data_IF_809055964386
#
_entry.id   IF_809055964386
#
_cell.length_a   1.000
_cell.length_b   1.000
_cell.length_c   1.000
_cell.angle_alpha   90.00
_cell.angle_beta   90.00
_cell.angle_gamma   90.00
#
_symmetry.space_group_name_H-M   'P 1'
#
loop_
_entity.id
_entity.type
_entity.pdbx_description
1 polymer ?
#
# COMPACT_ATOMS: atom_id res chain seq x y z
N UNK A 1 4.03 13.83 14.95
CA UNK A 1 3.05 14.62 14.56
C UNK A 1 3.10 13.85 13.26
N UNK A 2 1.86 13.39 13.18
CA UNK A 2 1.36 12.24 11.95
C UNK A 2 1.82 13.18 10.38
N UNK A 3 2.18 12.47 9.49
CA UNK A 3 1.32 13.06 8.09
C UNK A 3 0.02 12.83 7.72
N UNK A 4 -1.15 14.05 7.94
CA UNK A 4 -2.19 14.14 7.38
C UNK A 4 -2.79 12.75 6.59
N UNK A 5 -1.94 12.81 5.95
CA UNK A 5 -1.99 11.29 4.90
C UNK A 5 -2.18 10.39 5.36
N UNK A 6 -1.26 10.14 6.53
CA UNK A 6 -0.91 8.56 7.35
C UNK A 6 -2.29 8.85 8.53
N UNK A 7 -3.01 9.84 8.71
CA UNK A 7 -3.71 9.91 10.03
C UNK A 7 -5.40 9.34 8.83
N UNK A 8 -5.79 9.69 7.74
CA UNK A 8 -6.80 9.21 6.85
C UNK A 8 -6.67 7.90 6.84
N UNK A 9 -5.32 7.29 6.36
CA UNK A 9 -5.09 6.14 6.14
C UNK A 9 -5.74 5.19 7.40
N UNK A 10 -5.16 5.54 8.89
CA UNK A 10 -5.59 5.15 10.28
C UNK A 10 -7.44 5.04 10.36
N UNK A 11 -8.01 5.84 10.10
CA UNK A 11 -8.94 6.45 10.32
C UNK A 11 -10.09 5.65 9.59
N UNK A 12 -9.67 4.57 8.09
CA UNK A 12 -10.07 4.08 7.34
C UNK A 12 -9.77 2.42 7.57
N UNK A 13 -8.02 2.45 8.18
CA UNK A 13 -8.30 1.13 8.98
C UNK A 13 -9.08 0.78 10.05
N UNK A 14 -9.55 1.67 11.12
CA UNK A 14 -9.95 1.55 12.10
C UNK A 14 -11.91 0.94 11.77
N UNK A 15 -11.96 1.82 10.55
CA UNK A 15 -13.31 1.59 10.09
C UNK A 15 -13.81 -0.17 9.44
N UNK A 16 -12.63 0.10 8.41
CA UNK A 16 -12.56 -1.53 8.37
C UNK A 16 -12.22 -2.72 9.25
N UNK A 17 -11.45 -2.39 10.46
CA UNK A 17 -11.44 -3.37 11.38
C UNK A 17 -13.31 -3.68 12.10
N UNK A 18 -13.28 -2.07 12.02
CA UNK A 18 -14.80 -2.08 12.88
C UNK A 18 -15.66 -2.95 12.53
N UNK A 19 -15.54 -2.69 10.76
CA UNK A 19 -16.56 -3.88 9.90
C UNK A 19 -16.29 -5.23 10.29
N UNK A 20 -15.42 -5.86 10.88
CA UNK A 20 -14.70 -7.25 10.97
C UNK A 20 -15.51 -6.96 12.04
N UNK A 21 -16.38 -6.20 13.44
CA UNK A 21 -16.00 -6.27 14.72
C UNK A 21 -15.16 -6.48 15.57
N UNK A 22 -14.01 -5.85 15.18
CA UNK A 22 -12.54 -5.10 16.00
C UNK A 22 -12.26 -4.05 16.16
N UNK A 23 -11.73 -3.75 17.40
CA UNK A 23 -11.39 -2.34 18.07
C UNK A 23 -10.50 -2.09 17.12
N UNK A 24 -10.00 -0.58 17.56
CA UNK A 24 -8.75 0.06 16.91
C UNK A 24 -7.33 -0.21 17.24
N UNK A 25 -6.53 -0.27 15.91
CA UNK A 25 -5.39 -0.79 16.34
C UNK A 25 -4.42 0.01 17.07
N UNK A 26 -4.85 -0.37 18.26
CA UNK A 26 -3.21 0.36 19.23
C UNK A 26 -2.22 -0.03 19.10
N UNK A 27 -1.67 -0.72 18.43
CA UNK A 27 0.00 -1.36 18.62
C UNK A 27 0.37 -0.98 17.43
N UNK A 28 -0.17 -0.30 15.73
CA UNK A 28 0.46 0.53 14.62
C UNK A 28 0.91 -0.08 13.61
N UNK A 29 1.67 -1.35 14.35
CA UNK A 29 3.06 -1.83 13.79
C UNK A 29 3.14 -3.13 13.41
N UNK A 30 1.59 -3.71 12.97
CA UNK A 30 1.57 -5.54 12.48
C UNK A 30 2.05 -5.22 10.94
N UNK A 31 2.26 -6.27 10.43
CA UNK A 31 2.64 -6.89 8.93
C UNK A 31 1.49 -6.93 8.24
N UNK A 32 0.42 -7.04 8.93
CA UNK A 32 -0.88 -6.84 8.61
C UNK A 32 -1.82 -6.18 9.27
N UNK A 33 -3.11 -5.55 8.31
CA UNK A 33 -3.65 -4.54 9.64
C UNK A 33 -4.87 -5.56 10.45
N UNK A 34 -5.04 -6.70 9.74
CA UNK A 34 -6.04 -7.58 10.56
C UNK A 34 -4.93 -9.11 10.21
N UNK A 35 -4.75 -9.13 11.31
CA UNK A 35 -3.82 -10.76 11.85
C UNK A 35 -4.92 -12.00 11.49
N UNK A 36 -4.79 -13.21 10.91
CA UNK A 36 -5.36 -14.50 10.91
C UNK A 36 -6.26 -14.51 12.19
N UNK A 37 -4.71 -14.66 13.55
CA UNK A 37 -5.36 -14.69 14.58
C UNK A 37 -6.32 -13.84 14.81
N UNK A 38 -6.62 -12.60 14.35
CA UNK A 38 -7.53 -11.67 15.29
C UNK A 38 -8.85 -11.20 14.16
N UNK A 39 -8.82 -12.27 13.09
CA UNK A 39 -10.02 -12.00 12.01
C UNK A 39 -11.13 -12.62 12.52
N UNK A 40 -11.95 -12.69 12.75
CA UNK A 40 -13.07 -13.43 13.46
C UNK A 40 -14.15 -13.90 12.64
N UNK A 41 -13.85 -13.33 11.69
CA UNK A 41 -14.72 -14.11 10.30
C UNK A 41 -14.14 -15.14 9.05
N UNK A 42 -12.48 -15.01 9.94
CA UNK A 42 -11.97 -16.82 9.25
C UNK A 42 -10.48 -16.32 9.72
N UNK A 43 -10.37 -17.42 10.22
CA UNK A 43 -9.17 -17.38 11.22
C UNK A 43 -7.59 -18.00 10.48
N UNK A 44 -7.98 -18.32 9.23
CA UNK A 44 -6.56 -18.35 7.81
C UNK A 44 -6.36 -17.08 6.80
N UNK A 45 -7.08 -16.11 7.43
CA UNK A 45 -7.02 -15.06 6.02
C UNK A 45 -6.72 -14.19 7.14
N UNK A 46 -5.60 -13.09 6.47
CA UNK A 46 -5.11 -12.03 6.88
C UNK A 46 -5.16 -10.69 5.85
N UNK A 47 -5.61 -9.46 6.61
CA UNK A 47 -6.33 -8.32 5.83
C UNK A 47 -5.32 -7.60 5.82
N UNK A 48 -4.90 -7.07 4.54
CA UNK A 48 -3.92 -5.53 4.57
C UNK A 48 -5.22 -4.87 3.78
N UNK A 49 -5.25 -3.44 4.49
CA UNK A 49 -5.79 -2.22 4.04
C UNK A 49 -5.37 -1.29 3.79
N UNK A 50 -5.59 -0.76 2.15
CA UNK A 50 -4.64 0.37 1.17
C UNK A 50 -5.96 1.52 1.04
N UNK A 51 -5.88 2.59 1.20
CA UNK A 51 -6.39 3.67 0.98
C UNK A 51 -5.82 4.18 -0.47
N UNK A 52 -6.08 4.70 -1.74
CA UNK A 52 -5.51 5.40 -2.82
C UNK A 52 -6.64 6.51 -3.67
N UNK A 53 -5.97 7.29 -3.84
CA UNK A 53 -6.26 8.19 -4.70
C UNK A 53 -6.63 7.70 -5.89
N UNK A 54 -7.81 8.18 -6.57
CA UNK A 54 -8.36 7.48 -7.69
C UNK A 54 -7.34 8.28 -8.94
N UNK A 55 -6.62 8.86 -8.64
CA UNK A 55 -5.26 9.21 -9.38
C UNK A 55 -4.12 8.88 -9.61
N UNK A 56 -3.99 8.17 -8.29
CA UNK A 56 -2.84 7.63 -7.39
C UNK A 56 -2.43 6.70 -7.53
N UNK A 57 -0.74 6.53 -7.59
CA UNK A 57 -0.63 4.85 -7.18
C UNK A 57 -0.77 4.16 -6.14
N UNK A 58 -1.32 2.92 -5.44
CA UNK A 58 -1.45 2.12 -4.45
C UNK A 58 -0.18 2.05 -3.91
N UNK A 59 0.32 2.65 -2.45
CA UNK A 59 1.35 1.92 -1.87
C UNK A 59 1.41 1.10 -1.17
N UNK A 60 1.64 -0.13 -1.24
CA UNK A 60 1.74 -1.46 -0.58
C UNK A 60 2.69 -1.47 0.70
N UNK A 61 3.62 -0.77 0.52
CA UNK A 61 4.44 -0.73 1.36
C UNK A 61 5.85 -0.94 1.23
N UNK A 62 6.48 -1.50 2.62
CA UNK A 62 8.27 -2.21 2.40
C UNK A 62 8.05 -3.41 1.24
N UNK A 63 8.77 -3.21 0.39
CA UNK A 63 8.85 -4.00 -1.05
C UNK A 63 9.29 -5.28 -0.73
N UNK A 64 10.56 -5.87 0.35
CA UNK A 64 10.98 -6.68 0.83
C UNK A 64 9.85 -7.86 1.79
N UNK A 65 9.39 -6.92 2.33
CA UNK A 65 7.90 -7.40 2.89
C UNK A 65 6.81 -7.88 2.21
N UNK A 66 6.92 -7.11 0.99
CA UNK A 66 5.22 -7.31 0.70
C UNK A 66 6.05 -8.38 -0.59
N UNK A 67 7.42 -8.58 -0.68
CA UNK A 67 8.07 -9.73 -1.52
C UNK A 67 7.75 -10.65 -1.02
N UNK A 68 8.08 -10.96 0.23
CA UNK A 68 8.00 -12.18 1.28
C UNK A 68 6.81 -12.73 1.54
N UNK A 69 5.89 -12.98 0.89
CA UNK A 69 4.40 -13.20 0.96
C UNK A 69 4.44 -14.70 1.95
N UNK A 70 3.40 -14.57 2.15
CA UNK A 70 3.40 -16.45 3.29
C UNK A 70 2.09 -16.91 2.15
N UNK A 71 2.64 -18.20 1.61
CA UNK A 71 1.48 -18.76 1.09
C UNK A 71 0.54 -19.71 1.34
N UNK A 72 1.18 -20.08 2.66
CA UNK A 72 0.12 -20.77 3.84
C UNK A 72 -1.53 -20.23 4.13
N UNK A 73 -1.34 -18.39 3.94
CA UNK A 73 -2.33 -18.45 4.49
C UNK A 73 -3.23 -17.55 3.29
N UNK A 74 -4.48 -16.94 3.64
CA UNK A 74 -4.99 -16.48 2.47
C UNK A 74 -4.96 -15.15 2.90
N UNK A 75 -4.33 -13.81 1.65
CA UNK A 75 -4.21 -12.90 1.98
C UNK A 75 -5.19 -11.99 0.98
N UNK A 76 -5.88 -11.29 2.21
CA UNK A 76 -6.67 -9.97 1.38
C UNK A 76 -6.20 -8.75 1.78
N UNK A 77 -6.33 -8.08 0.52
CA UNK A 77 -6.19 -6.34 0.28
C UNK A 77 -7.00 -5.78 0.21
N UNK A 78 -7.74 -5.19 1.18
CA UNK A 78 -9.22 -4.31 0.93
C UNK A 78 -8.11 -3.16 0.52
N UNK A 79 -9.00 -2.74 -0.76
CA UNK A 79 -8.29 -1.45 -0.99
C UNK A 79 -9.39 -0.58 -1.42
N UNK A 80 -9.63 0.83 -0.99
CA UNK A 80 -10.35 1.73 -0.82
C UNK A 80 -9.82 3.06 -1.60
N UNK A 81 -10.45 3.50 -3.30
CA UNK A 81 -10.26 4.32 -3.81
C UNK A 81 -11.08 5.81 -3.36
N UNK A 82 -10.40 6.86 -2.99
CA UNK A 82 -11.30 8.05 -2.62
C UNK A 82 -10.92 9.11 -3.90
N UNK A 83 -11.89 10.52 -3.99
CA UNK A 83 -11.89 11.52 -4.95
C UNK A 83 -11.50 12.33 -3.52
N UNK A 84 -10.43 12.82 -4.18
CA UNK A 84 -10.12 14.31 -2.82
C UNK A 84 -11.21 15.43 -3.30
N UNK A 85 -11.72 15.62 -2.55
CA UNK A 85 -12.26 16.85 -2.58
C UNK A 85 -11.82 18.64 -1.58
N UNK A 86 -12.60 19.84 -1.76
CA UNK A 86 -11.70 20.80 -1.03
C UNK A 86 -11.24 20.16 0.15
N UNK A 87 -12.13 19.86 1.19
CA UNK A 87 -11.84 19.85 2.61
C UNK A 87 -12.05 18.22 2.86
N UNK A 88 -12.60 17.27 2.41
CA UNK A 88 -12.99 16.27 2.33
C UNK A 88 -12.62 14.96 1.33
N UNK A 89 -12.68 13.82 1.80
CA UNK A 89 -12.23 12.81 1.19
C UNK A 89 -13.32 12.01 1.04
N UNK A 90 -14.20 11.35 -0.25
CA UNK A 90 -14.58 10.66 -0.16
C UNK A 90 -14.49 9.04 -0.87
N UNK A 91 -14.87 8.19 -0.01
CA UNK A 91 -14.80 6.72 -1.02
C UNK A 91 -15.43 7.00 -2.17
N UNK A 92 -15.26 5.95 -3.25
CA UNK A 92 -15.87 5.67 -4.42
C UNK A 92 -16.06 4.26 -4.56
N UNK A 93 -15.39 3.46 -3.97
CA UNK A 93 -15.74 2.12 -4.03
C UNK A 93 -15.04 1.15 -2.99
N UNK A 94 -14.94 0.21 -2.85
CA UNK A 94 -14.81 -1.03 -1.78
C UNK A 94 -14.32 -1.92 -2.98
N UNK A 95 -12.60 -2.24 -2.96
CA UNK A 95 -12.31 -3.44 -4.16
C UNK A 95 -11.95 -4.55 -2.77
N UNK A 96 -12.07 -6.09 -3.07
CA UNK A 96 -11.25 -6.82 -2.64
C UNK A 96 -10.91 -7.51 -3.28
N UNK A 97 -9.16 -7.74 -2.72
CA UNK A 97 -7.96 -8.44 -3.71
C UNK A 97 -8.18 -9.55 -3.04
N UNK A 98 -7.59 -10.51 -3.84
CA UNK A 98 -7.02 -11.71 -3.75
C UNK A 98 -5.55 -11.98 -3.98
N UNK A 99 -4.52 -11.69 -2.99
CA UNK A 99 -3.15 -11.79 -2.92
C UNK A 99 -2.94 -13.20 -2.78
N UNK A 100 -2.57 -13.74 -4.04
CA UNK A 100 -2.01 -15.47 -3.98
C UNK A 100 -0.94 -15.52 -4.81
N UNK A 101 -0.61 -16.35 -5.15
CA UNK A 101 1.06 -17.27 -5.69
C UNK A 101 0.68 -16.58 -7.19
N UNK A 102 -0.30 -16.50 -8.18
CA UNK A 102 -0.48 -15.84 -9.33
C UNK A 102 -0.31 -14.41 -8.99
N UNK A 103 -0.86 -13.47 -8.17
CA UNK A 103 -1.24 -11.84 -7.89
C UNK A 103 0.31 -11.78 -7.97
N UNK A 104 0.91 -12.60 -7.11
CA UNK A 104 1.98 -12.45 -6.87
C UNK A 104 3.06 -12.30 -7.74
N UNK A 105 3.20 -13.28 -8.68
CA UNK A 105 4.09 -13.83 -9.85
C UNK A 105 3.83 -12.60 -11.02
N UNK A 106 2.30 -12.29 -11.26
CA UNK A 106 2.20 -11.40 -12.27
C UNK A 106 2.64 -10.08 -12.02
N UNK A 107 2.41 -9.38 -10.27
CA UNK A 107 2.74 -8.40 -9.75
C UNK A 107 4.46 -7.97 -9.72
N UNK A 108 5.15 -8.56 -8.98
CA UNK A 108 6.89 -8.66 -9.57
C UNK A 108 7.53 -9.25 -10.64
N UNK A 109 6.67 -10.01 -11.58
CA UNK A 109 7.40 -10.86 -12.58
C UNK A 109 8.60 -11.80 -12.77
N UNK A 110 9.14 -10.79 -13.23
CA UNK A 110 10.85 -11.75 -12.94
C UNK A 110 12.01 -11.15 -12.06
N UNK A 111 11.06 -10.15 -11.10
CA UNK A 111 12.37 -9.19 -10.48
C UNK A 111 12.61 -10.78 -9.22
N UNK A 112 13.55 -10.52 -8.83
CA UNK A 112 14.55 -11.72 -7.70
C UNK A 112 14.07 -10.91 -6.11
N UNK A 113 14.05 -11.54 -5.12
CA UNK A 113 14.42 -11.14 -4.00
C UNK A 113 15.40 -10.56 -3.15
N UNK A 114 16.58 -10.91 -4.42
CA UNK A 114 18.00 -10.78 -4.04
C UNK A 114 18.22 -9.62 -4.54
N UNK A 115 17.50 -9.10 -5.66
CA UNK A 115 17.77 -7.94 -6.46
C UNK A 115 16.82 -6.43 -5.83
N UNK A 116 15.55 -6.91 -5.46
CA UNK A 116 14.55 -5.89 -4.53
C UNK A 116 15.50 -5.84 -2.84
N UNK A 117 16.45 -6.96 -2.10
CA UNK A 117 17.15 -6.90 -1.39
C UNK A 117 18.52 -5.88 -1.39
N UNK A 118 19.44 -6.20 -2.44
CA UNK A 118 20.27 -4.92 -2.66
C UNK A 118 20.17 -3.96 -3.63
N UNK A 119 19.09 -3.32 -3.41
CA UNK A 119 18.43 -1.96 -3.57
C UNK A 119 18.41 -1.45 -2.65
N UNK A 120 17.31 -2.52 -1.49
CA UNK A 120 17.29 -1.92 0.00
C UNK A 120 18.71 -2.24 0.77
N UNK A 121 19.10 -2.13 0.91
CA UNK A 121 20.77 -2.75 1.41
C UNK A 121 21.40 -1.11 0.66
N UNK A 122 21.54 -1.07 -0.23
CA UNK A 122 21.84 0.31 -0.99
C UNK A 122 21.52 1.80 -0.60
N UNK A 123 20.41 1.55 -0.32
CA UNK A 123 19.50 2.32 0.10
C UNK A 123 19.86 2.98 1.94
N UNK A 124 19.78 1.71 2.50
CA UNK A 124 20.31 1.73 3.97
C UNK A 124 21.60 2.56 4.50
N UNK A 125 22.45 1.90 2.94
CA UNK A 125 23.83 2.17 3.25
C UNK A 125 24.18 3.84 3.01
N UNK A 126 23.42 4.63 2.42
CA UNK A 126 23.87 5.60 2.33
C UNK A 126 23.36 6.56 3.77
N UNK A 127 24.44 7.68 4.24
CA UNK A 127 24.61 8.40 5.35
C UNK A 127 23.24 9.24 5.45
N UNK A 128 22.66 9.56 6.34
CA UNK A 128 21.99 10.38 7.02
C UNK A 128 22.68 11.79 6.76
N UNK A 129 21.37 12.49 5.85
CA UNK A 129 21.76 13.74 5.02
C UNK A 129 22.91 13.77 3.87
N UNK A 130 24.16 12.61 3.73
CA UNK A 130 24.95 11.88 2.68
C UNK A 130 24.26 12.00 1.54
N UNK A 131 22.91 11.70 0.70
CA UNK A 131 22.91 11.65 -0.15
C UNK A 131 23.04 12.75 -1.28
N UNK A 132 24.35 12.09 -2.14
CA UNK A 132 24.70 12.89 -3.22
C UNK A 132 24.05 12.53 -4.01
N UNK A 133 24.33 12.99 -5.58
CA UNK A 133 24.09 12.70 -7.29
C UNK A 133 24.05 11.43 -7.54
N UNK A 134 24.96 10.78 -7.49
CA UNK A 134 25.38 9.75 -7.49
C UNK A 134 24.85 8.86 -7.00
N UNK A 135 24.51 8.81 -5.54
CA UNK A 135 23.89 7.83 -4.90
C UNK A 135 22.48 8.13 -5.66
N UNK A 136 22.02 9.29 -5.86
CA UNK A 136 20.36 9.06 -6.45
C UNK A 136 20.32 8.62 -8.08
N UNK A 137 21.36 8.48 -8.47
CA UNK A 137 21.54 8.05 -9.86
C UNK A 137 21.31 6.34 -9.88
N UNK A 138 22.34 6.02 -8.62
CA UNK A 138 22.42 4.34 -8.80
C UNK A 138 21.14 3.98 -8.14
N UNK A 139 20.56 4.53 -6.74
CA UNK A 139 18.70 3.44 -6.75
C UNK A 139 18.15 4.02 -7.90
N UNK A 140 17.91 4.88 -8.66
CA UNK A 140 16.88 5.38 -9.72
C UNK A 140 17.22 4.09 -10.72
N UNK A 141 18.93 3.99 -11.02
CA UNK A 141 19.00 3.02 -12.25
C UNK A 141 18.66 1.70 -11.50
N UNK A 142 19.19 1.32 -10.38
CA UNK A 142 18.49 -0.29 -9.37
C UNK A 142 17.10 -0.55 -9.90
N UNK A 143 15.88 0.84 -9.40
CA UNK A 143 14.67 0.85 -9.25
C UNK A 143 13.43 1.16 -10.82
N UNK A 144 14.29 0.97 -11.21
CA UNK A 144 14.46 1.09 -13.25
C UNK A 144 14.20 -0.04 -13.74
N UNK A 145 15.46 -1.08 -13.47
CA UNK A 145 15.61 -2.07 -13.72
C UNK A 145 14.66 -3.29 -13.43
N UNK A 146 14.61 -2.90 -11.79
CA UNK A 146 13.12 -3.94 -10.93
C UNK A 146 11.97 -3.62 -11.47
N UNK A 147 11.82 -2.24 -11.84
CA UNK A 147 10.17 -2.01 -12.24
C UNK A 147 10.10 -2.88 -13.46
N UNK A 148 10.92 -3.08 -14.56
CA UNK A 148 11.46 -3.74 -16.47
C UNK A 148 11.37 -5.22 -15.82
N UNK A 149 11.64 -5.71 -15.01
CA UNK A 149 11.62 -6.79 -14.58
C UNK A 149 9.87 -7.31 -14.09
N UNK A 150 9.27 -6.11 -12.70
CA UNK A 150 8.15 -6.13 -13.19
C UNK A 150 6.89 -6.42 -13.82
N UNK A 151 7.21 -6.36 -14.99
CA UNK A 151 6.22 -5.85 -16.05
C UNK A 151 5.57 -4.81 -15.71
N UNK A 152 6.35 -3.33 -15.30
CA UNK A 152 5.92 -2.06 -14.90
C UNK A 152 5.04 -2.28 -14.82
N UNK A 153 4.35 -3.13 -13.51
CA UNK A 153 3.19 -3.00 -12.35
C UNK A 153 3.48 -2.23 -11.34
N UNK A 154 5.11 -2.69 -10.86
CA UNK A 154 5.44 -2.18 -9.70
C UNK A 154 6.53 -0.92 -10.11
N UNK A 155 6.10 0.25 -9.13
CA UNK A 155 7.24 1.16 -8.83
C UNK A 155 7.83 0.63 -7.75
N UNK A 156 9.24 0.90 -7.63
CA UNK A 156 9.93 1.19 -6.02
C UNK A 156 10.10 2.04 -6.02
N UNK A 157 10.37 2.81 -4.73
CA UNK A 157 10.05 3.61 -4.81
C UNK A 157 11.28 4.02 -3.54
N UNK A 158 12.44 4.49 -3.58
CA UNK A 158 13.89 4.62 -2.86
C UNK A 158 13.37 5.84 -1.57
N UNK A 159 13.23 5.58 -0.29
CA UNK A 159 12.82 7.33 0.54
C UNK A 159 14.08 7.05 1.00
N UNK A 160 15.00 7.95 0.64
CA UNK A 160 16.28 8.44 1.08
C UNK A 160 16.15 10.37 1.48
N UNK A 161 15.65 10.31 2.95
CA UNK A 161 15.17 12.15 3.13
C UNK A 161 16.09 11.95 4.56
N UNK A 162 16.04 13.70 4.27
CA UNK A 162 17.01 14.34 5.52
C UNK A 162 16.66 13.80 7.24
N UNK A 163 15.85 13.38 6.96
CA UNK A 163 14.92 12.95 8.22
C UNK A 163 15.11 11.18 8.84
N UNK A 164 16.35 11.25 7.91
CA UNK A 164 16.83 9.40 8.43
C UNK A 164 15.92 8.74 8.08
N UNK A 165 15.15 8.65 7.45
CA UNK A 165 14.33 7.56 6.50
C UNK A 165 15.40 6.65 5.57
N UNK A 166 15.75 5.71 5.85
CA UNK A 166 16.13 4.71 4.71
C UNK A 166 15.12 3.11 4.54
N UNK A 167 14.52 3.15 3.63
CA UNK A 167 13.53 2.57 3.51
C UNK A 167 13.02 2.14 1.79
N UNK A 168 12.95 1.40 1.10
CA UNK A 168 12.21 0.87 0.08
C UNK A 168 10.70 0.36 -0.02
N UNK A 169 10.33 1.52 -0.53
CA UNK A 169 8.81 1.12 -0.47
C UNK A 169 8.71 1.09 -2.00
N UNK A 170 7.13 -0.04 -2.43
CA UNK A 170 6.59 -0.44 -3.67
C UNK A 170 5.46 -0.07 -3.61
N UNK A 171 4.57 0.25 -5.05
CA UNK A 171 3.89 0.57 -5.04
C UNK A 171 2.99 0.28 -6.74
N UNK A 172 1.71 -0.04 -6.96
CA UNK A 172 1.30 -0.48 -7.79
C UNK A 172 1.24 0.70 -8.76
N UNK A 173 1.85 1.40 -9.89
CA UNK A 173 1.97 2.21 -10.75
C UNK A 173 0.41 2.43 -10.93
N UNK A 174 -0.37 1.83 -11.76
CA UNK A 174 -1.54 1.75 -12.25
C UNK A 174 -2.70 0.92 -12.05
N UNK A 175 -3.35 1.12 -10.56
CA UNK A 175 -4.45 0.00 -10.18
C UNK A 175 -5.31 -0.10 -11.11
N UNK A 176 -6.05 1.17 -11.53
CA UNK A 176 -7.43 0.58 -12.76
C UNK A 176 -6.52 -0.34 -13.82
N UNK A 177 -5.62 0.40 -14.69
CA UNK A 177 -5.12 -0.54 -15.52
C UNK A 177 -4.76 -2.08 -15.33
N UNK A 178 -4.01 -2.14 -13.75
CA UNK A 178 -3.93 -3.61 -13.12
C UNK A 178 -5.08 -4.65 -13.66
N UNK A 179 -6.16 -3.93 -12.76
CA UNK A 179 -7.32 -4.86 -12.57
C UNK A 179 -8.19 -4.96 -13.90
N UNK A 180 -7.86 -3.84 -14.72
CA UNK A 180 -8.74 -4.63 -16.66
C UNK A 180 -8.00 -5.50 -16.71
N UNK A 181 -6.66 -5.59 -16.59
CA UNK A 181 -6.17 -6.59 -17.26
C UNK A 181 -6.13 -8.02 -16.48
N UNK A 182 -6.02 -7.86 -14.95
CA UNK A 182 -6.42 -9.00 -14.13
C UNK A 182 -7.44 -9.23 -13.56
N UNK A 183 -8.46 -9.34 -13.82
CA UNK A 183 -10.04 -9.05 -12.91
C UNK A 183 -10.30 -10.15 -11.88
N UNK A 184 -9.68 -11.34 -12.49
CA UNK A 184 -9.68 -12.74 -11.45
C UNK A 184 -9.51 -12.31 -10.34
N UNK A 185 -8.22 -11.60 -9.98
CA UNK A 185 -7.70 -11.09 -8.57
C UNK A 185 -8.80 -10.13 -7.57
N UNK A 186 -9.64 -9.51 -8.40
CA UNK A 186 -11.40 -9.00 -7.71
C UNK A 186 -11.99 -10.24 -7.03
N UNK A 187 -11.77 -9.88 -6.04
CA UNK A 187 -12.99 -10.66 -4.98
C UNK A 187 -13.85 -9.97 -4.55
N UNK A 188 -14.04 -9.07 -4.89
CA UNK A 188 -15.51 -8.43 -4.72
C UNK A 188 -15.12 -6.67 -4.53
N UNK A 189 -16.25 -6.09 -5.33
CA UNK A 189 -16.23 -4.68 -5.98
C UNK A 189 -17.48 -4.42 -5.52
N UNK A 190 -17.62 -3.34 -4.33
CA UNK A 190 -18.65 -2.30 -4.30
C UNK A 190 -18.61 -0.83 -3.99
N UNK A 191 -19.75 -0.05 -5.27
CA UNK A 191 -19.31 0.89 -5.11
C UNK A 191 -20.06 1.74 -4.17
N UNK A 192 -21.21 1.22 -3.36
CA UNK A 192 -21.29 1.58 -1.79
C UNK A 192 -19.82 1.65 -1.03
N UNK A 193 -19.85 2.43 -0.24
CA UNK A 193 -18.58 2.21 1.21
C UNK A 193 -18.76 1.04 2.26
N UNK A 194 -19.21 -0.44 1.40
CA UNK A 194 -19.59 -1.40 2.78
C UNK A 194 -18.60 -2.24 2.46
N UNK A 195 -18.05 -2.70 3.12
CA UNK A 195 -17.06 -4.06 3.61
C UNK A 195 -17.82 -5.24 4.33
N UNK A 196 -17.55 -6.12 4.00
CA UNK A 196 -18.09 -7.54 4.02
C UNK A 196 -19.86 -7.63 4.14
N UNK A 197 -20.50 -6.54 4.43
CA UNK A 197 -21.76 -6.61 4.29
C UNK A 197 -21.77 -5.44 5.10
N UNK A 198 -20.86 -4.50 5.93
CA UNK A 198 -20.84 -3.67 6.98
C UNK A 198 -20.76 -2.55 6.64
N UNK A 199 -21.37 -0.95 6.56
CA UNK A 199 -20.76 0.09 6.14
C UNK A 199 -20.12 0.91 6.51
N UNK A 200 -19.56 1.21 6.34
CA UNK A 200 -18.64 2.37 6.66
C UNK A 200 -18.36 3.84 6.25
N UNK A 201 -17.99 4.65 7.17
CA UNK A 201 -18.47 6.22 6.70
C UNK A 201 -17.68 6.55 5.03
N UNK A 202 -18.52 7.31 4.41
CA UNK A 202 -17.99 7.43 3.24
C UNK A 202 -16.98 8.87 2.84
N UNK A 203 -17.57 9.86 3.64
CA UNK A 203 -16.71 11.13 3.89
C UNK A 203 -15.78 11.48 5.23
N UNK A 204 -14.81 11.53 4.90
CA UNK A 204 -13.98 12.37 5.53
C UNK A 204 -13.47 13.95 5.92
N UNK A 205 -13.61 14.86 6.98
CA UNK A 205 -12.79 15.57 6.77
C UNK A 205 -11.40 15.78 6.39
N UNK A 206 -11.23 16.64 5.70
CA UNK A 206 -9.34 16.40 4.78
C UNK A 206 -8.96 17.52 4.59
N UNK A 207 -8.78 18.66 5.33
CA UNK A 207 -8.48 19.83 5.15
C UNK A 207 -7.17 19.88 3.96
N UNK A 208 -7.24 20.67 2.94
CA UNK A 208 -5.89 21.17 2.02
C UNK A 208 -5.09 22.29 2.90
N UNK A 209 -3.98 21.63 2.57
CA UNK A 209 -2.67 22.43 3.35
C UNK A 209 -2.98 23.74 2.47
N UNK A 210 -3.48 25.17 3.28
CA UNK A 210 -3.20 26.31 2.82
C UNK A 210 -1.78 26.27 2.81
N UNK A 211 -1.09 26.69 1.83
CA UNK A 211 0.32 26.98 1.29
C UNK A 211 -0.31 28.86 1.64
N UNK A 212 0.03 28.92 2.52
CA UNK A 212 0.21 31.14 2.71
C UNK A 212 1.48 30.97 2.03
N UNK A 213 1.32 31.71 1.28
CA UNK A 213 2.67 32.40 0.03
C UNK A 213 2.61 33.21 0.61
N UNK A 214 3.08 33.28 1.59
CA UNK A 214 4.16 34.80 2.03
C UNK A 214 4.75 35.46 0.92
#
# INVERSE_FOLDING_TARGET
MLRRAQEFGFVMENQVRGAFGLGPNVNGVGVHDITAEENPLNSNETVSIKTVCETGSLCLGDALRVFNYDATLIHTMIVLPYMQLADTRRIKEVIELDWNAEFHSVLFGSATREEIAALDTYIKSIPAGGRTAEHQATYKQMAATLKARSGGWVTYNPKVDSRSQRRLQCSISNLRGFLSNYPQFIRARNYEPVVRGQAIVAEHPFGRRVFNVA
#
